data_IF_894234250852
#
_entry.id   IF_894234250852
#
_cell.length_a   1.000
_cell.length_b   1.000
_cell.length_c   1.000
_cell.angle_alpha   90.00
_cell.angle_beta   90.00
_cell.angle_gamma   90.00
#
_symmetry.space_group_name_H-M   'P 1'
#
loop_
_entity.id
_entity.type
_entity.pdbx_description
1 polymer ?
#
# COMPACT_ATOMS: atom_id res chain seq x y z
N UNK A 1 -23.75 -2.03 1.01
CA UNK A 1 -22.98 -0.98 -0.15
C UNK A 1 -21.73 -1.48 0.49
N UNK A 2 -20.64 -1.43 -0.34
CA UNK A 2 -18.95 -1.89 0.18
C UNK A 2 -18.26 -0.40 0.40
N UNK A 3 -17.36 -0.24 1.57
CA UNK A 3 -17.26 0.74 1.74
C UNK A 3 -15.61 1.01 0.86
N UNK A 4 -15.26 1.58 0.57
CA UNK A 4 -13.60 1.82 0.05
C UNK A 4 -12.67 1.30 0.43
N UNK A 5 -12.90 1.42 2.25
CA UNK A 5 -11.85 0.46 3.02
C UNK A 5 -11.90 -1.06 2.78
N UNK A 6 -12.90 -1.72 2.81
CA UNK A 6 -13.47 -3.34 2.41
C UNK A 6 -12.39 -3.59 0.74
N UNK A 7 -12.73 -2.13 -0.08
CA UNK A 7 -12.49 -2.92 -1.08
C UNK A 7 -10.92 -1.96 -1.44
N UNK A 8 -10.00 -1.62 -0.29
CA UNK A 8 -8.80 -0.84 -0.13
C UNK A 8 -7.64 -2.35 0.28
N UNK A 9 -8.01 -3.37 1.16
CA UNK A 9 -7.48 -4.34 1.90
C UNK A 9 -8.15 -4.98 0.89
N UNK A 10 -9.08 -5.41 0.22
CA UNK A 10 -9.25 -6.44 -0.58
C UNK A 10 -8.15 -6.77 -2.32
N UNK A 11 -7.84 -5.45 -2.35
CA UNK A 11 -6.95 -4.99 -3.46
C UNK A 11 -5.72 -5.14 -2.77
N UNK A 12 -5.27 -5.03 -1.59
CA UNK A 12 -4.10 -5.47 -0.97
C UNK A 12 -3.84 -6.30 -0.83
N UNK A 13 -4.50 -6.94 -0.21
CA UNK A 13 -4.51 -8.95 -0.34
C UNK A 13 -4.49 -9.83 -1.68
N UNK A 14 -4.38 -9.01 -2.52
CA UNK A 14 -4.37 -9.64 -4.13
C UNK A 14 -3.39 -9.18 -4.54
N UNK A 15 -2.48 -8.07 -4.23
CA UNK A 15 -0.95 -7.29 -4.49
C UNK A 15 -0.50 -7.79 -3.78
N UNK A 16 0.07 -8.14 -2.60
CA UNK A 16 0.98 -8.46 -1.54
C UNK A 16 0.97 -9.93 -1.09
N UNK A 17 1.49 -10.36 -2.37
CA UNK A 17 1.66 -12.41 -2.29
C UNK A 17 2.82 -12.58 -1.85
N UNK A 18 4.14 -11.65 -1.28
CA UNK A 18 5.06 -12.30 -0.36
C UNK A 18 5.78 -11.28 -0.14
N UNK A 19 6.50 -11.38 0.95
CA UNK A 19 7.23 -10.86 1.37
C UNK A 19 8.34 -10.01 1.04
N UNK A 20 8.45 -8.59 2.32
CA UNK A 20 8.81 -7.36 1.20
C UNK A 20 10.25 -6.57 2.13
N UNK A 21 10.39 -7.48 3.64
CA UNK A 21 11.21 -7.11 4.20
C UNK A 21 11.31 -5.47 4.92
N UNK A 22 9.52 -5.04 5.47
CA UNK A 22 9.72 -3.88 5.44
C UNK A 22 7.65 -3.35 5.91
N UNK A 23 7.28 -2.22 6.21
CA UNK A 23 6.14 -2.52 6.58
C UNK A 23 5.35 -0.89 5.95
N UNK A 24 4.40 -0.59 5.43
CA UNK A 24 3.39 -0.06 4.46
C UNK A 24 2.61 0.10 5.00
N UNK A 25 2.08 1.17 5.17
CA UNK A 25 1.10 1.93 4.88
C UNK A 25 0.35 2.82 3.84
N UNK A 26 -0.69 2.31 3.78
CA UNK A 26 -1.27 3.11 2.65
C UNK A 26 -2.39 3.41 3.55
N UNK A 27 -2.85 5.40 2.56
CA UNK A 27 -3.71 6.48 3.09
C UNK A 27 -4.58 6.60 2.38
N UNK A 28 -5.67 6.32 2.02
CA UNK A 28 -6.84 7.08 1.13
C UNK A 28 -7.43 7.83 1.98
N UNK A 29 -7.21 9.46 1.23
CA UNK A 29 -7.36 10.85 1.47
C UNK A 29 -8.91 11.09 0.96
N UNK A 30 -10.06 10.34 0.37
CA UNK A 30 -11.42 10.49 0.77
C UNK A 30 -12.18 10.08 1.64
N UNK A 31 -11.86 9.42 2.23
CA UNK A 31 -12.43 8.63 3.46
C UNK A 31 -11.47 8.72 4.86
N UNK A 32 -10.71 8.86 4.58
CA UNK A 32 -9.20 8.70 5.91
C UNK A 32 -9.16 7.59 6.28
N UNK A 33 -9.40 6.38 5.63
CA UNK A 33 -9.53 4.97 5.70
C UNK A 33 -7.63 4.84 5.50
N UNK A 34 -7.41 3.97 6.20
CA UNK A 34 -5.82 3.46 6.37
C UNK A 34 -5.74 2.10 6.42
N UNK A 35 -4.44 1.57 5.97
CA UNK A 35 -4.41 -0.21 6.14
C UNK A 35 -2.79 -0.17 6.40
N UNK A 36 -2.47 -0.81 7.11
CA UNK A 36 -0.89 -1.34 7.12
C UNK A 36 -1.01 -2.95 6.94
N UNK A 37 0.60 -2.81 5.99
CA UNK A 37 0.94 -4.23 5.44
C UNK A 37 2.72 -4.42 6.06
N UNK A 38 2.22 -5.78 7.11
CA UNK A 38 3.73 -6.26 7.53
C UNK A 38 4.10 -6.94 6.34
N UNK A 39 5.09 -6.66 5.84
CA UNK A 39 5.40 -7.96 4.64
C UNK A 39 7.08 -8.38 5.92
N UNK A 40 7.46 -7.97 6.80
CA UNK A 40 8.51 -8.35 7.24
C UNK A 40 8.97 -10.23 7.76
N UNK A 41 7.76 -10.51 8.21
CA UNK A 41 7.45 -12.02 8.05
C UNK A 41 7.33 -12.69 7.11
N UNK A 42 7.69 -13.92 6.89
CA UNK A 42 7.13 -15.01 5.95
C UNK A 42 5.68 -14.83 5.24
N UNK A 43 4.47 -14.64 5.52
CA UNK A 43 3.25 -14.62 5.31
C UNK A 43 3.17 -12.82 5.69
N UNK A 44 2.42 -11.90 4.43
CA UNK A 44 2.18 -10.67 4.43
C UNK A 44 1.26 -10.93 5.54
N UNK A 45 1.13 -9.83 6.49
CA UNK A 45 0.07 -9.75 7.23
C UNK A 45 -0.81 -8.16 6.76
N UNK A 46 -2.31 -7.95 6.79
CA UNK A 46 -2.54 -6.87 6.27
C UNK A 46 -3.66 -6.47 7.42
N UNK A 47 -3.70 -5.15 7.92
CA UNK A 47 -4.97 -4.89 8.88
C UNK A 47 -4.69 -3.19 9.41
N UNK A 48 -5.97 -3.03 9.56
CA UNK A 48 -6.08 -1.57 10.11
C UNK A 48 -5.40 -1.21 11.10
N UNK A 49 -5.01 -1.57 12.40
CA UNK A 49 -4.32 -1.68 13.29
C UNK A 49 -2.46 -1.79 12.79
N UNK A 50 -2.14 -0.47 13.45
CA UNK A 50 -0.90 -0.73 13.22
C UNK A 50 0.49 -1.69 13.62
N UNK A 51 1.21 -2.75 12.80
CA UNK A 51 1.85 -3.76 13.74
C UNK A 51 2.85 -3.55 14.70
N UNK A 52 2.90 -4.32 15.82
CA UNK A 52 4.06 -4.39 17.10
C UNK A 52 5.54 -3.30 16.00
N UNK A 53 5.86 -2.17 17.23
CA UNK A 53 6.97 -1.71 17.25
C UNK A 53 6.88 -1.04 15.76
N UNK A 54 6.33 -0.69 15.16
CA UNK A 54 5.91 0.05 14.07
C UNK A 54 6.26 1.49 14.38
N UNK A 55 7.30 2.21 15.11
CA UNK A 55 7.84 3.58 15.02
C UNK A 55 7.60 4.85 14.22
N UNK A 56 8.59 4.39 13.55
CA UNK A 56 9.02 5.62 11.99
C UNK A 56 9.58 4.68 11.05
N UNK A 57 9.62 3.33 11.07
CA UNK A 57 10.18 2.73 10.17
C UNK A 57 9.33 2.05 8.92
N UNK A 58 8.52 2.89 8.20
CA UNK A 58 7.48 2.56 7.45
C UNK A 58 7.50 3.42 6.10
N UNK A 59 7.26 2.79 4.99
CA UNK A 59 7.07 3.61 3.92
C UNK A 59 5.14 4.03 3.90
N UNK A 60 5.37 5.16 3.65
CA UNK A 60 3.81 5.57 3.81
C UNK A 60 3.39 6.25 2.01
N UNK A 61 2.20 5.72 1.49
CA UNK A 61 1.57 6.10 0.56
C UNK A 61 -0.05 6.56 0.92
N UNK A 62 -0.14 7.67 -0.16
CA UNK A 62 -1.02 8.91 0.15
C UNK A 62 -1.90 8.95 -1.38
N UNK A 63 -3.43 8.41 -1.69
CA UNK A 63 -3.66 9.14 -2.31
C UNK A 63 -4.94 8.97 -2.54
N UNK A 64 -5.42 8.82 -3.61
CA UNK A 64 -7.36 8.71 -3.09
C UNK A 64 -7.63 7.47 -3.87
N UNK A 65 -8.63 6.86 -3.54
CA UNK A 65 -9.05 5.68 -3.12
C UNK A 65 -9.02 4.89 -4.63
N UNK A 66 -9.57 5.96 -5.76
CA UNK A 66 -8.84 5.00 -6.97
C UNK A 66 -8.16 4.59 -7.58
N UNK A 67 -7.12 5.87 -7.10
CA UNK A 67 -5.59 5.60 -7.62
C UNK A 67 -5.22 4.51 -6.65
N UNK A 68 -5.06 4.96 -5.25
CA UNK A 68 -4.79 3.37 -4.66
C UNK A 68 -5.53 2.31 -5.49
N UNK A 69 -6.30 2.01 -5.97
CA UNK A 69 -6.98 0.85 -6.06
C UNK A 69 -6.38 0.20 -7.39
N UNK A 70 -6.05 1.57 -8.23
CA UNK A 70 -5.69 1.06 -9.64
C UNK A 70 -4.28 0.99 -9.75
N UNK A 71 -3.30 1.41 -8.33
CA UNK A 71 -2.09 0.66 -8.52
C UNK A 71 -1.65 -0.55 -8.08
N UNK A 72 -2.91 -0.78 -7.06
CA UNK A 72 -2.85 -2.26 -6.04
C UNK A 72 -3.21 -2.93 -7.26
N UNK A 73 -4.10 -2.87 -7.77
CA UNK A 73 -4.09 -4.14 -8.54
C UNK A 73 -3.60 -4.11 -10.04
N UNK A 74 -2.17 -3.82 -10.32
CA UNK A 74 -1.65 -3.25 -11.03
C UNK A 74 -2.26 -2.92 -12.45
N UNK A 75 -3.07 -2.34 -12.17
CA UNK A 75 -3.85 -1.30 -13.60
C UNK A 75 -3.52 -0.17 -14.10
N UNK A 76 -2.42 0.47 -13.30
CA UNK A 76 -1.78 1.55 -12.90
C UNK A 76 -0.27 1.46 -12.35
N UNK A 77 0.75 1.50 -13.48
CA UNK A 77 2.16 1.88 -12.83
C UNK A 77 2.34 2.79 -11.99
N UNK A 78 2.70 2.47 -10.28
CA UNK A 78 3.14 3.17 -9.51
C UNK A 78 3.96 4.36 -9.91
N UNK A 79 4.96 4.48 -10.73
CA UNK A 79 5.61 5.56 -11.28
C UNK A 79 5.01 6.57 -11.64
N UNK A 80 4.22 6.27 -12.68
CA UNK A 80 3.05 7.24 -13.57
C UNK A 80 1.90 7.82 -12.34
N UNK A 81 1.79 6.91 -11.41
CA UNK A 81 0.59 7.67 -9.95
C UNK A 81 1.46 8.45 -9.64
N UNK A 82 3.05 8.58 -9.24
CA UNK A 82 3.66 9.57 -8.68
C UNK A 82 3.92 10.76 -9.32
N UNK A 83 4.45 10.85 -10.80
CA UNK A 83 4.96 11.31 -11.52
C UNK A 83 3.46 12.69 -11.23
N UNK A 84 2.37 12.07 -11.85
CA UNK A 84 1.53 12.79 -11.85
C UNK A 84 0.85 13.77 -10.86
N UNK A 85 1.60 13.24 -9.56
CA UNK A 85 1.15 13.71 -8.53
C UNK A 85 -0.04 13.73 -7.58
N UNK A 86 -0.35 12.39 -8.23
CA UNK A 86 -1.91 11.19 -7.48
C UNK A 86 -1.35 10.58 -6.43
N UNK A 87 -0.32 9.73 -6.14
CA UNK A 87 0.08 9.39 -5.50
C UNK A 87 1.22 9.88 -4.81
N UNK A 88 1.29 10.03 -3.16
CA UNK A 88 2.43 10.19 -2.66
C UNK A 88 3.25 9.45 -1.53
N UNK A 89 4.58 9.23 -2.14
CA UNK A 89 5.53 8.56 -1.20
C UNK A 89 6.03 8.56 -0.07
N UNK A 90 5.91 8.61 0.95
CA UNK A 90 7.25 9.00 1.87
C UNK A 90 7.90 7.94 3.24
N UNK A 91 8.40 8.42 3.91
CA UNK A 91 9.04 7.55 5.24
C UNK A 91 10.11 6.73 4.68
N UNK A 92 9.95 5.39 4.85
CA UNK A 92 11.59 4.32 4.52
C UNK A 92 11.50 4.20 3.13
N UNK A 93 12.16 4.52 2.09
CA UNK A 93 12.12 4.20 1.30
C UNK A 93 12.71 3.60 0.47
N UNK A 94 13.26 2.62 1.63
CA UNK A 94 14.11 1.20 1.64
C UNK A 94 12.72 0.08 0.98
N UNK A 95 11.85 0.11 1.37
CA UNK A 95 10.66 -0.62 1.18
C UNK A 95 10.50 -0.44 -0.13
N UNK A 96 10.75 1.00 -0.95
CA UNK A 96 9.55 0.53 -2.07
C UNK A 96 10.76 0.10 -2.82
N UNK A 97 12.10 -0.03 -2.90
CA UNK A 97 13.15 -0.48 -3.42
C UNK A 97 13.17 -2.45 -3.42
N UNK A 98 12.43 -2.97 -2.52
CA UNK A 98 12.07 -4.16 -1.88
C UNK A 98 10.78 -5.05 -2.58
N UNK A 99 9.73 -4.23 -2.64
CA UNK A 99 8.20 -4.17 -3.12
C UNK A 99 8.49 -4.57 -4.44
N UNK A 100 7.64 -6.04 -4.80
CA UNK A 100 7.70 -6.58 -6.18
C UNK A 100 5.68 -6.80 -6.03
N UNK A 101 5.09 -5.13 -6.37
CA UNK A 101 3.53 -5.38 -7.01
C UNK A 101 3.79 -5.76 -7.95
N UNK A 102 2.38 -6.67 -8.40
CA UNK A 102 1.76 -7.00 -9.85
C UNK A 102 2.47 -5.88 -10.83
N UNK A 103 3.27 -6.40 -11.68
CA UNK A 103 3.36 -5.61 -12.54
C UNK A 103 1.90 -5.31 -14.21
N UNK A 104 2.41 -4.38 -14.07
CA UNK A 104 1.54 -3.64 -15.20
C UNK A 104 1.35 -5.08 -16.56
N UNK A 105 0.54 -5.40 -16.71
CA UNK A 105 0.09 -6.56 -18.09
C UNK A 105 -0.20 -5.31 -19.20
#
# INVERSE_FOLDING_TARGET
MSSIASSLETAAKESFLAPFAGVLRIECTDDGSSLWIDGREDAVAISEAAPPEVMSRFCLWRGDGQVLRTVLSGQRRLETAMTAGQLKISGDMAVMARLKIRDFE
#
